data_IF_938804000706
#
_entry.id   IF_938804000706
#
_cell.length_a   1.000
_cell.length_b   1.000
_cell.length_c   1.000
_cell.angle_alpha   90.00
_cell.angle_beta   90.00
_cell.angle_gamma   90.00
#
_symmetry.space_group_name_H-M   'P 1'
#
loop_
_entity.id
_entity.type
_entity.pdbx_description
1 polymer ?
#
# COMPACT_ATOMS: atom_id res chain seq x y z
N UNK A 1 -6.69 -6.22 -0.14
CA UNK A 1 -6.37 -5.42 -1.19
C UNK A 1 -5.04 -6.87 -2.21
N UNK A 2 -4.81 -7.04 -3.02
CA UNK A 2 -3.70 -7.88 -3.61
C UNK A 2 -2.78 -6.50 -4.24
N UNK A 3 -1.28 -6.15 -3.72
CA UNK A 3 -0.78 -5.48 -4.97
C UNK A 3 0.07 -6.17 -5.38
N UNK A 4 0.81 -6.28 -6.70
CA UNK A 4 1.88 -6.88 -7.48
C UNK A 4 2.65 -5.81 -8.18
N UNK A 5 3.74 -5.87 -7.59
CA UNK A 5 4.98 -4.93 -8.21
C UNK A 5 5.61 -5.86 -8.94
N UNK A 6 6.53 -4.94 -9.91
CA UNK A 6 7.10 -5.52 -10.97
C UNK A 6 8.28 -4.57 -11.26
N UNK A 7 9.27 -4.96 -11.52
CA UNK A 7 10.54 -4.38 -12.55
C UNK A 7 11.66 -3.90 -11.08
N UNK A 8 11.57 -4.83 -10.03
CA UNK A 8 13.06 -4.30 -9.26
C UNK A 8 13.76 -5.01 -9.50
N UNK A 9 14.68 -4.93 -8.77
CA UNK A 9 16.29 -6.25 -9.27
C UNK A 9 15.96 -7.17 -8.53
N UNK A 10 16.38 -8.69 -8.90
CA UNK A 10 16.18 -9.78 -8.60
C UNK A 10 16.69 -9.74 -7.40
N UNK A 11 15.77 -10.77 -6.48
CA UNK A 11 15.99 -11.20 -5.04
C UNK A 11 15.86 -9.32 -4.31
N UNK A 12 15.82 -8.27 -4.96
CA UNK A 12 16.05 -7.07 -4.21
C UNK A 12 14.89 -7.20 -2.84
N UNK A 13 15.85 -6.50 -1.94
CA UNK A 13 14.34 -6.64 -0.57
C UNK A 13 14.42 -4.95 -0.48
N UNK A 14 12.45 -5.04 -0.45
CA UNK A 14 11.71 -3.53 -0.25
C UNK A 14 11.27 -3.53 1.29
N UNK A 15 11.91 -2.58 1.33
CA UNK A 15 12.00 -2.11 3.45
C UNK A 15 10.66 -1.06 3.36
N UNK A 16 10.37 -0.34 4.31
CA UNK A 16 9.33 0.24 4.66
C UNK A 16 8.10 0.13 2.95
N UNK A 17 7.88 -0.31 3.03
CA UNK A 17 6.52 -0.39 2.02
C UNK A 17 5.47 0.13 2.95
N UNK A 18 4.55 1.10 2.02
CA UNK A 18 3.68 1.98 2.98
C UNK A 18 2.40 1.91 1.66
N UNK A 19 1.38 1.78 1.69
CA UNK A 19 0.04 1.84 1.06
C UNK A 19 -0.70 3.26 2.29
N UNK A 20 -1.28 3.96 1.36
CA UNK A 20 -2.29 4.96 1.85
C UNK A 20 -3.98 4.87 0.93
N UNK A 21 -4.26 5.41 1.54
CA UNK A 21 -6.20 5.49 0.39
C UNK A 21 -6.66 6.91 1.49
N UNK A 22 -6.54 8.07 0.26
CA UNK A 22 -6.80 9.53 0.32
C UNK A 22 -8.00 9.76 -0.43
N UNK A 23 -8.75 10.78 -0.10
CA UNK A 23 -9.34 11.57 -0.46
C UNK A 23 -8.50 13.00 -1.21
N UNK A 24 -9.25 13.92 -2.15
CA UNK A 24 -9.20 15.50 -2.64
C UNK A 24 -8.17 16.11 -1.31
N UNK A 25 -7.73 16.62 -1.41
CA UNK A 25 -6.69 17.62 -0.30
C UNK A 25 -6.08 16.56 0.77
N UNK A 26 -5.59 15.03 0.25
CA UNK A 26 -4.68 15.11 0.79
C UNK A 26 -4.82 13.84 2.22
N UNK A 27 -6.39 14.11 2.28
CA UNK A 27 -7.04 13.40 3.65
C UNK A 27 -7.37 11.99 3.35
N UNK A 28 -6.33 10.97 4.55
CA UNK A 28 -6.47 9.93 4.37
C UNK A 28 -7.77 8.96 5.11
N UNK A 29 -8.22 8.26 4.31
CA UNK A 29 -9.16 7.32 4.88
C UNK A 29 -8.67 6.15 4.74
N UNK A 30 -7.67 5.45 4.43
CA UNK A 30 -7.48 4.31 4.37
C UNK A 30 -7.11 3.96 6.04
N UNK A 31 -7.65 2.35 6.82
CA UNK A 31 -7.21 2.10 7.83
C UNK A 31 -6.61 0.28 7.43
N UNK A 32 -5.53 0.85 8.34
CA UNK A 32 -4.60 -0.87 7.73
C UNK A 32 -4.49 -1.62 9.01
N UNK A 33 -4.77 -2.70 8.73
CA UNK A 33 -3.95 -4.16 9.60
C UNK A 33 -3.37 -4.86 9.44
N UNK A 34 -2.38 -5.66 10.59
CA UNK A 34 -1.04 -6.12 10.45
C UNK A 34 -1.18 -7.51 10.73
N UNK A 35 -2.30 -7.87 11.61
CA UNK A 35 -3.14 -8.66 12.23
C UNK A 35 -5.13 -8.82 12.10
N UNK A 36 -5.57 -9.64 11.04
CA UNK A 36 -6.41 -9.52 10.95
C UNK A 36 -7.71 -9.19 12.24
N UNK A 37 -8.52 -8.06 12.29
CA UNK A 37 -9.33 -7.09 12.75
C UNK A 37 -9.09 -6.25 13.58
N UNK A 38 -7.48 -6.38 13.68
CA UNK A 38 -7.09 -4.90 14.37
C UNK A 38 -6.07 -3.99 13.54
N UNK A 39 -7.12 -2.84 13.03
CA UNK A 39 -7.04 -1.82 12.62
C UNK A 39 -6.73 -0.30 13.08
N UNK A 40 -5.29 0.23 12.25
CA UNK A 40 -4.91 1.24 13.08
C UNK A 40 -6.04 2.52 12.06
N UNK A 41 -5.32 3.66 12.82
CA UNK A 41 -6.07 4.94 12.90
C UNK A 41 -6.08 5.12 11.30
N UNK A 42 -7.03 6.03 10.58
CA UNK A 42 -6.18 6.64 9.24
C UNK A 42 -5.05 7.13 8.70
N UNK A 43 -4.65 6.84 7.93
CA UNK A 43 -2.64 6.95 7.67
C UNK A 43 -2.43 5.62 6.51
N UNK A 44 -0.98 5.60 6.14
CA UNK A 44 -0.35 4.90 5.65
C UNK A 44 -0.51 3.34 6.70
N UNK A 45 -0.62 2.03 5.56
CA UNK A 45 0.03 0.58 6.42
C UNK A 45 1.49 0.59 6.87
N UNK A 46 1.55 -0.08 7.72
CA UNK A 46 2.98 -0.65 8.16
C UNK A 46 2.86 -2.01 7.81
N UNK A 47 3.53 -2.02 6.25
CA UNK A 47 3.58 -3.33 5.69
C UNK A 47 4.94 -4.29 5.66
N UNK A 48 4.76 -5.48 5.94
CA UNK A 48 5.98 -6.08 6.52
C UNK A 48 7.32 -5.91 4.95
N UNK A 49 8.57 -6.10 5.24
CA UNK A 49 9.54 -6.21 4.42
C UNK A 49 9.26 -7.40 3.42
N UNK A 50 9.28 -7.01 2.04
CA UNK A 50 9.43 -8.14 1.38
C UNK A 50 10.12 -8.28 0.28
N UNK A 51 10.57 -9.06 0.09
CA UNK A 51 11.52 -9.89 -1.28
C UNK A 51 10.74 -9.96 -2.20
N UNK A 52 11.49 -9.71 -3.54
CA UNK A 52 11.45 -9.77 -5.39
C UNK A 52 11.97 -10.78 -5.11
N UNK A 53 11.09 -11.57 -6.25
CA UNK A 53 11.76 -12.87 -6.65
C UNK A 53 12.60 -12.69 -7.43
N UNK A 54 12.98 -13.93 -8.21
CA UNK A 54 13.99 -14.27 -9.62
C UNK A 54 13.82 -13.18 -10.95
N UNK A 55 12.56 -12.98 -10.72
CA UNK A 55 12.18 -12.18 -11.92
C UNK A 55 11.67 -10.57 -11.62
N UNK A 56 12.21 -10.24 -10.50
CA UNK A 56 12.06 -9.05 -10.16
C UNK A 56 10.52 -8.73 -9.82
N UNK A 57 9.63 -9.86 -9.61
CA UNK A 57 8.46 -9.30 -8.52
C UNK A 57 8.06 -9.62 -7.42
N UNK A 58 6.99 -8.96 -6.86
CA UNK A 58 6.48 -8.79 -5.42
C UNK A 58 5.16 -8.95 -5.58
N UNK A 59 4.74 -9.84 -4.64
CA UNK A 59 2.90 -9.66 -4.28
C UNK A 59 2.81 -9.18 -2.69
N UNK A 60 1.91 -8.59 -1.87
CA UNK A 60 1.48 -8.19 -0.93
C UNK A 60 -0.04 -7.99 -0.47
N UNK A 61 -0.30 -8.44 0.27
CA UNK A 61 -1.65 -8.88 0.46
C UNK A 61 -1.90 -7.66 1.79
N UNK A 62 -2.92 -6.88 1.24
CA UNK A 62 -2.88 -5.76 2.46
C UNK A 62 -4.58 -5.85 2.79
N UNK A 63 -4.72 -6.04 4.61
CA UNK A 63 -6.20 -5.94 4.42
C UNK A 63 -6.41 -4.47 5.08
N UNK A 64 -7.40 -3.65 4.38
CA UNK A 64 -8.05 -2.16 4.78
C UNK A 64 -9.40 -2.46 4.65
N UNK A 65 -9.21 -1.38 5.32
CA UNK A 65 -10.94 -0.92 5.81
C UNK A 65 -11.07 0.84 5.43
N UNK A 66 -11.85 1.75 5.20
CA UNK A 66 -12.05 2.79 4.73
C UNK A 66 -13.23 3.32 5.71
N UNK A 67 -12.94 5.02 5.76
CA UNK A 67 -13.96 5.40 6.74
C UNK A 67 -15.11 5.82 6.02
N UNK A 68 -14.85 5.69 4.54
CA UNK A 68 -15.75 6.48 3.79
C UNK A 68 -15.71 5.79 2.40
N UNK A 69 -16.93 6.37 1.19
CA UNK A 69 -16.83 5.78 0.38
C UNK A 69 -15.55 5.92 -0.78
N UNK A 70 -15.26 4.70 -1.23
CA UNK A 70 -14.01 4.88 -2.29
C UNK A 70 -14.24 5.72 -3.65
N UNK A 71 -15.04 6.19 -3.74
CA UNK A 71 -15.50 7.13 -5.04
C UNK A 71 -14.89 8.17 -4.91
N UNK A 72 -13.56 8.54 -5.75
CA UNK A 72 -13.01 9.52 -6.01
C UNK A 72 -11.88 9.71 -5.08
N UNK A 73 -11.96 8.33 -4.45
CA UNK A 73 -10.21 8.48 -3.65
C UNK A 73 -8.82 7.69 -4.98
N UNK A 74 -7.85 8.53 -4.09
CA UNK A 74 -6.37 7.98 -4.86
C UNK A 74 -6.19 6.70 -3.75
N UNK A 75 -5.11 5.73 -4.31
CA UNK A 75 -4.71 4.56 -3.80
C UNK A 75 -3.05 5.15 -4.02
N UNK A 76 -1.79 5.05 -3.15
CA UNK A 76 -1.08 5.53 -3.40
C UNK A 76 0.01 4.30 -2.68
N UNK A 77 0.73 4.03 -3.18
CA UNK A 77 2.28 3.14 -2.86
C UNK A 77 3.49 3.86 -2.22
N UNK A 78 4.38 3.87 -1.12
CA UNK A 78 5.10 4.20 -1.48
C UNK A 78 6.71 3.51 -0.81
N UNK A 79 8.02 3.24 -1.20
CA UNK A 79 8.49 2.39 -1.10
C UNK A 79 9.98 3.92 -0.10
N UNK A 80 10.08 3.84 1.29
CA UNK A 80 10.68 4.85 2.17
C UNK A 80 9.74 5.88 1.44
N UNK A 81 10.51 6.97 1.47
CA UNK A 81 9.80 8.60 1.24
C UNK A 81 9.41 8.44 -0.72
N UNK A 82 10.25 7.43 -1.41
CA UNK A 82 9.83 7.49 -2.59
C UNK A 82 8.13 7.08 -3.05
N UNK A 83 7.52 7.43 -3.74
CA UNK A 83 6.26 7.36 -4.70
C UNK A 83 6.39 6.62 -5.62
N UNK A 84 5.82 5.38 -5.39
CA UNK A 84 6.37 4.88 -6.63
C UNK A 84 4.70 4.27 -7.51
N UNK A 85 3.86 4.65 -6.75
CA UNK A 85 2.59 4.77 -7.47
C UNK A 85 1.32 5.63 -6.79
N UNK A 86 0.36 6.66 -7.48
CA UNK A 86 -0.55 7.19 -7.30
C UNK A 86 -1.40 6.36 -8.53
N UNK A 87 -2.51 5.87 -7.80
CA UNK A 87 -4.02 5.17 -8.95
C UNK A 87 -5.35 6.08 -7.93
N UNK A 88 -6.25 6.68 -9.46
CA UNK A 88 -7.41 6.80 -8.49
C UNK A 88 -8.20 5.09 -8.14
N UNK A 89 -8.94 5.57 -7.85
CA UNK A 89 -9.86 4.27 -7.42
C UNK A 89 -11.07 3.99 -8.56
N UNK A 90 -10.92 2.77 -9.17
CA UNK A 90 -12.12 2.69 -9.90
C UNK A 90 -12.71 1.62 -9.92
#
# INVERSE_FOLDING_TARGET
MTIHLKGFEANQTLENLRVGIYKEGGRQIGQFSSKDNDYNPPGYSTLPTVKADENGNATIKVNAKVLESMEGSKIRLKLGDKTLITTDFK
#
